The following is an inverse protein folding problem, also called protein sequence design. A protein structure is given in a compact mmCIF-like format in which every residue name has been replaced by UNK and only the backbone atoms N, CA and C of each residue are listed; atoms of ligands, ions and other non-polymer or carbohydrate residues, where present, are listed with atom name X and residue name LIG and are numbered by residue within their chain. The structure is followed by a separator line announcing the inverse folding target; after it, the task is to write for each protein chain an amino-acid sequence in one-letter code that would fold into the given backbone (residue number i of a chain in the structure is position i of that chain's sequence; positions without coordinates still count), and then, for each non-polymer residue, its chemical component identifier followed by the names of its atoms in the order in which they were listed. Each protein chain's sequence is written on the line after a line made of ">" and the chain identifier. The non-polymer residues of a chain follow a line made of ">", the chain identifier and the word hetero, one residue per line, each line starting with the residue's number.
data_IF_053227788722
#
_entry.id   IF_053227788722
#
_cell.length_a   1.000
_cell.length_b   1.000
_cell.length_c   1.000
_cell.angle_alpha   90.00
_cell.angle_beta   90.00
_cell.angle_gamma   90.00
#
_symmetry.space_group_name_H-M   'P 1'
#
loop_
_entity.id
_entity.type
_entity.pdbx_description
1 polymer ?
#
# COMPACT_ATOMS: atom_id res chain seq x y z
N UNK A 1 -11.64 -18.71 8.25
CA UNK A 1 -10.36 -18.58 8.20
C UNK A 1 -9.45 -18.95 9.56
N UNK A 2 -9.09 -20.41 9.69
CA UNK A 2 -8.67 -20.44 11.21
C UNK A 2 -7.00 -21.12 10.88
N UNK A 3 -6.20 -20.84 11.18
CA UNK A 3 -5.04 -20.99 12.09
C UNK A 3 -3.87 -22.45 11.09
N UNK A 4 -3.48 -21.96 10.64
CA UNK A 4 -2.36 -22.76 9.56
C UNK A 4 -1.44 -22.67 10.81
N UNK A 5 -0.74 -22.04 11.56
CA UNK A 5 0.36 -22.12 12.05
C UNK A 5 -0.02 -22.73 13.70
N UNK A 6 -0.84 -22.85 13.95
CA UNK A 6 -1.30 -23.89 15.57
C UNK A 6 -2.49 -24.89 14.97
N UNK A 7 -2.23 -25.11 13.49
CA UNK A 7 -2.46 -27.21 13.09
C UNK A 7 -1.38 -27.74 12.86
N UNK A 8 -0.25 -27.19 12.68
CA UNK A 8 0.94 -27.86 12.10
C UNK A 8 2.26 -27.91 13.28
N UNK A 9 2.16 -29.03 13.34
CA UNK A 9 2.94 -29.60 14.11
C UNK A 9 4.44 -29.65 14.60
N UNK A 10 4.86 -28.77 13.68
CA UNK A 10 5.50 -28.63 12.72
C UNK A 10 5.94 -26.52 13.34
N UNK A 11 5.49 -26.17 13.69
CA UNK A 11 5.18 -24.61 14.20
C UNK A 11 4.70 -24.57 15.62
N UNK A 12 4.13 -25.53 16.49
CA UNK A 12 4.53 -25.72 17.71
C UNK A 12 5.29 -26.40 18.46
N UNK A 13 5.70 -25.30 18.42
CA UNK A 13 7.56 -25.10 19.84
C UNK A 13 7.07 -24.46 21.03
N UNK A 14 7.31 -25.15 21.47
CA UNK A 14 6.98 -24.30 23.14
C UNK A 14 7.27 -22.77 23.75
N UNK A 15 8.20 -22.10 22.71
CA UNK A 15 8.05 -20.84 22.78
C UNK A 15 7.69 -19.97 20.99
N UNK A 16 6.88 -20.78 20.25
CA UNK A 16 6.44 -20.38 18.97
C UNK A 16 7.64 -19.77 17.94
N UNK A 17 7.35 -19.33 16.99
CA UNK A 17 8.41 -19.38 15.81
C UNK A 17 7.68 -17.79 15.29
N UNK A 18 8.26 -17.10 14.80
CA UNK A 18 8.20 -15.51 13.91
C UNK A 18 8.02 -15.71 12.47
N UNK A 19 7.01 -15.08 12.02
CA UNK A 19 7.20 -15.37 10.36
C UNK A 19 6.76 -14.16 9.56
N UNK A 20 7.57 -14.09 8.40
CA UNK A 20 7.55 -12.51 7.58
C UNK A 20 5.93 -12.94 6.42
N UNK A 21 5.31 -12.03 6.74
CA UNK A 21 4.01 -11.89 5.81
C UNK A 21 4.53 -10.23 4.83
N UNK A 22 4.72 -11.00 3.65
CA UNK A 22 4.65 -9.98 2.64
C UNK A 22 4.13 -10.53 1.47
N UNK A 23 3.82 -9.69 0.54
CA UNK A 23 3.58 -10.14 -1.18
C UNK A 23 4.28 -10.59 -1.91
N UNK A 24 4.09 -11.58 -2.99
CA UNK A 24 4.68 -12.17 -3.43
C UNK A 24 5.26 -10.99 -4.76
N UNK A 25 6.24 -11.48 -5.75
CA UNK A 25 7.72 -11.19 -5.54
C UNK A 25 8.13 -9.30 -5.63
N UNK A 26 9.71 -9.28 -5.73
CA UNK A 26 9.51 -7.60 -5.54
C UNK A 26 8.92 -6.60 -6.63
N UNK A 27 8.35 -5.61 -6.64
CA UNK A 27 7.92 -5.01 -7.12
C UNK A 27 8.91 -3.59 -7.35
N UNK A 28 8.71 -2.88 -8.71
CA UNK A 28 9.22 -1.19 -8.62
C UNK A 28 7.94 -0.29 -8.01
N UNK A 29 8.32 0.70 -7.97
CA UNK A 29 7.03 1.92 -8.25
C UNK A 29 7.26 2.28 -9.34
N UNK A 30 8.26 2.28 -10.12
CA UNK A 30 8.17 2.50 -11.90
C UNK A 30 7.18 1.58 -12.39
N UNK A 31 6.68 0.62 -11.83
CA UNK A 31 5.96 -0.77 -12.59
C UNK A 31 4.39 -0.38 -12.45
N UNK A 32 4.47 -0.13 -10.62
CA UNK A 32 3.14 0.57 -10.26
C UNK A 32 2.15 1.50 -10.82
N UNK A 33 3.22 2.80 -10.71
CA UNK A 33 2.76 4.07 -10.91
C UNK A 33 1.91 3.92 -12.46
N UNK A 34 2.29 3.91 -13.48
CA UNK A 34 1.34 3.46 -14.94
C UNK A 34 0.33 2.96 -14.67
N UNK A 35 -0.02 1.72 -13.70
CA UNK A 35 -1.71 1.11 -13.80
C UNK A 35 -2.44 2.32 -12.84
N UNK A 36 -1.99 2.55 -11.76
CA UNK A 36 -2.48 3.42 -10.67
C UNK A 36 -3.29 5.27 -11.52
N UNK A 37 -2.43 5.69 -12.56
CA UNK A 37 -2.50 6.76 -13.07
C UNK A 37 -3.67 6.38 -14.38
N UNK A 38 -3.57 5.42 -14.37
CA UNK A 38 -4.70 4.80 -15.34
C UNK A 38 -5.65 4.48 -14.75
N UNK A 39 -6.18 4.11 -13.46
CA UNK A 39 -6.99 3.53 -12.67
C UNK A 39 -7.64 4.95 -12.34
N UNK A 40 -6.86 6.09 -11.94
CA UNK A 40 -7.28 7.61 -11.97
C UNK A 40 -7.72 8.69 -12.72
N UNK A 41 -7.36 7.79 -13.97
CA UNK A 41 -7.40 9.06 -15.27
C UNK A 41 -6.75 9.86 -15.65
N UNK A 42 -4.97 10.10 -14.39
CA UNK A 42 -4.36 10.58 -14.26
C UNK A 42 -3.47 10.33 -15.06
N UNK A 43 -1.94 11.64 -15.86
CA UNK A 43 -1.15 11.45 -16.45
C UNK A 43 -0.21 10.92 -15.73
N UNK A 44 1.00 10.04 -15.84
CA UNK A 44 2.35 9.77 -15.51
C UNK A 44 2.91 10.28 -16.11
N UNK A 45 4.28 11.83 -15.23
CA UNK A 45 5.05 12.37 -15.50
C UNK A 45 6.32 11.63 -15.85
N UNK A 46 6.57 11.71 -17.39
CA UNK A 46 8.19 11.40 -17.92
C UNK A 46 9.11 11.05 -17.21
N UNK A 47 9.40 12.16 -16.21
CA UNK A 47 10.16 11.57 -15.19
C UNK A 47 9.81 11.09 -13.40
N UNK A 48 9.30 9.77 -13.00
CA UNK A 48 8.82 9.53 -11.93
C UNK A 48 9.83 10.08 -10.72
N UNK A 49 10.72 10.52 -10.86
CA UNK A 49 12.26 10.49 -9.91
C UNK A 49 12.36 12.13 -9.95
N UNK A 50 11.82 13.22 -8.88
CA UNK A 50 12.03 14.29 -8.56
C UNK A 50 12.49 14.44 -7.65
N UNK A 51 14.15 14.72 -7.27
CA UNK A 51 14.43 14.95 -5.87
C UNK A 51 13.94 16.03 -5.21
N UNK A 52 13.64 16.85 -5.73
CA UNK A 52 13.38 18.04 -4.96
C UNK A 52 11.77 18.10 -4.59
N UNK A 53 10.99 17.23 -5.11
CA UNK A 53 9.75 16.96 -4.46
C UNK A 53 9.49 16.26 -3.23
N UNK A 54 8.45 16.73 -2.57
CA UNK A 54 8.29 16.69 -1.08
C UNK A 54 6.43 16.38 -0.87
N UNK A 55 6.21 15.42 -0.19
CA UNK A 55 4.62 15.08 -0.20
C UNK A 55 3.86 15.89 0.41
N UNK A 56 5.00 15.93 1.90
CA UNK A 56 4.36 16.84 2.67
C UNK A 56 3.77 17.90 2.34
N UNK A 57 4.93 18.87 1.35
CA UNK A 57 4.69 20.49 0.95
C UNK A 57 4.30 20.34 -0.19
N UNK A 58 4.10 19.34 -1.07
CA UNK A 58 3.20 19.48 -1.85
C UNK A 58 1.78 19.71 -1.86
N UNK A 59 0.72 18.81 -0.86
CA UNK A 59 -0.29 18.40 -0.16
C UNK A 59 -0.28 19.43 0.94
N UNK A 60 0.62 20.43 1.56
CA UNK A 60 0.05 21.05 2.58
C UNK A 60 -1.09 22.11 2.41
N UNK A 61 -1.31 22.85 1.07
CA UNK A 61 -1.93 23.71 1.06
C UNK A 61 -3.33 23.28 0.42
N UNK A 62 -3.58 21.79 0.00
CA UNK A 62 -4.59 20.90 -0.83
C UNK A 62 -5.77 20.42 0.52
N UNK A 63 -5.90 21.11 1.56
CA UNK A 63 -6.62 20.74 2.78
C UNK A 63 -8.65 21.38 2.14
N UNK A 64 -8.36 22.09 1.47
CA UNK A 64 -9.59 23.06 1.06
C UNK A 64 -10.11 22.23 0.04
N UNK A 65 -9.05 21.82 -0.78
CA UNK A 65 -9.29 20.95 -2.42
C UNK A 65 -10.30 19.39 -1.99
N UNK A 66 -9.68 19.23 -1.08
CA UNK A 66 -10.14 17.64 -0.34
C UNK A 66 -11.74 17.83 0.20
N UNK A 67 -11.75 18.61 1.17
CA UNK A 67 -13.00 19.05 1.31
C UNK A 67 -14.17 19.42 0.37
N UNK A 68 -13.65 20.05 -1.32
CA UNK A 68 -14.98 20.25 -1.85
C UNK A 68 -14.69 19.31 -2.84
N UNK A 69 -13.90 17.98 -3.06
CA UNK A 69 -14.34 16.87 -3.16
C UNK A 69 -15.19 15.67 -2.55
N UNK A 70 -14.85 15.95 -1.13
CA UNK A 70 -15.89 15.13 -0.65
C UNK A 70 -17.33 15.25 -0.19
N UNK A 71 -17.21 16.79 -0.23
CA UNK A 71 -18.67 17.30 -0.65
C UNK A 71 -19.41 16.64 -2.27
N UNK A 72 -18.62 17.32 -3.13
CA UNK A 72 -19.13 17.29 -4.60
C UNK A 72 -19.17 15.66 -4.74
N UNK A 73 -18.78 14.98 -4.43
CA UNK A 73 -18.66 13.51 -4.72
C UNK A 73 -19.66 13.14 -3.41
N UNK A 74 -20.04 13.15 -2.38
CA UNK A 74 -20.70 12.73 -1.50
C UNK A 74 -19.68 11.14 -0.73
N UNK A 75 -18.69 11.92 -0.32
CA UNK A 75 -17.94 11.15 0.40
C UNK A 75 -18.17 11.12 1.84
N UNK A 76 -17.35 9.83 2.89
CA UNK A 76 -17.61 10.05 4.11
C UNK A 76 -16.67 11.30 4.24
N UNK A 77 -17.09 11.80 5.57
CA UNK A 77 -16.54 12.82 5.89
C UNK A 77 -15.26 12.85 6.70
N UNK A 78 -14.18 12.74 5.87
CA UNK A 78 -12.84 12.81 6.53
C UNK A 78 -12.05 13.85 6.15
N UNK A 79 -11.13 14.53 6.94
CA UNK A 79 -10.07 14.95 6.28
C UNK A 79 -8.43 14.57 5.69
N UNK A 80 -7.69 15.25 4.86
CA UNK A 80 -6.98 14.22 4.14
C UNK A 80 -5.86 13.60 4.79
N UNK A 81 -5.54 13.88 6.37
CA UNK A 81 -4.67 13.45 7.37
C UNK A 81 -5.32 12.17 7.73
N UNK A 82 -6.58 11.79 7.22
CA UNK A 82 -7.11 10.49 7.97
C UNK A 82 -6.56 9.37 7.27
N UNK A 83 -6.73 10.39 5.88
CA UNK A 83 -6.51 8.88 4.85
C UNK A 83 -4.68 8.62 4.59
N UNK A 84 -3.89 9.61 4.19
CA UNK A 84 -2.83 9.80 3.78
C UNK A 84 -1.78 10.62 5.22
N UNK A 85 -0.86 9.90 5.15
CA UNK A 85 0.40 10.05 5.96
C UNK A 85 1.27 10.20 5.16
N UNK A 86 1.39 11.54 5.13
CA UNK A 86 2.88 12.35 3.51
C UNK A 86 4.15 12.58 3.99
N UNK A 87 4.62 12.59 5.74
CA UNK A 87 5.58 12.20 6.15
C UNK A 87 6.02 10.81 5.60
N UNK A 88 5.38 9.90 5.62
CA UNK A 88 5.27 8.66 5.80
C UNK A 88 6.18 8.09 4.08
N UNK A 89 5.21 9.06 3.16
CA UNK A 89 5.50 8.71 1.92
C UNK A 89 6.69 9.24 1.58
N UNK A 90 6.93 10.49 2.02
CA UNK A 90 8.25 11.68 2.07
C UNK A 90 9.08 10.22 2.63
N UNK A 91 9.41 9.43 3.65
CA UNK A 91 10.00 8.36 4.10
C UNK A 91 10.64 7.47 3.11
N UNK A 92 9.62 6.92 2.42
CA UNK A 92 9.52 5.41 2.01
C UNK A 92 9.99 6.04 0.67
N UNK A 93 9.73 6.89 -0.25
CA UNK A 93 10.09 7.13 -1.06
C UNK A 93 11.79 8.17 -1.51
N UNK A 94 12.04 8.38 -0.30
CA UNK A 94 13.40 9.12 -0.14
C UNK A 94 14.24 7.98 0.27
N UNK A 95 14.17 6.55 1.04
CA UNK A 95 14.75 5.57 1.13
C UNK A 95 15.62 5.01 0.26
N UNK A 96 17.26 5.32 0.14
CA UNK A 96 17.99 5.04 -0.54
C UNK A 96 18.47 3.51 -0.96
N UNK A 97 17.81 2.93 0.07
CA UNK A 97 17.30 1.12 0.43
C UNK A 97 16.30 0.05 0.15
N UNK A 98 16.75 -0.68 -0.61
CA UNK A 98 15.38 -1.46 -0.77
C UNK A 98 15.38 -2.33 0.47
N UNK A 99 13.94 -2.08 0.81
CA UNK A 99 13.38 -3.00 2.13
C UNK A 99 13.28 -3.98 1.11
N UNK A 100 13.74 -5.51 1.74
CA UNK A 100 13.68 -6.79 1.01
C UNK A 100 13.24 -7.57 2.29
N UNK A 101 12.20 -8.78 2.08
CA UNK A 101 12.00 -9.55 3.12
C UNK A 101 12.17 -10.65 2.24
N UNK A 102 12.06 -11.93 2.84
CA UNK A 102 12.11 -13.41 2.47
C UNK A 102 10.80 -13.90 3.35
N UNK A 103 10.00 -14.97 2.83
CA UNK A 103 8.78 -15.71 3.02
C UNK A 103 9.36 -17.12 3.14
N UNK A 104 10.47 -17.75 2.79
CA UNK A 104 11.54 -18.72 2.70
C UNK A 104 10.96 -20.03 3.90
N UNK A 105 10.65 -18.97 5.22
CA UNK A 105 10.14 -19.83 6.18
C UNK A 105 8.75 -20.31 6.18
N UNK A 106 7.80 -19.20 5.95
CA UNK A 106 6.79 -19.71 5.86
C UNK A 106 5.98 -20.36 5.12
N UNK A 107 6.93 -20.58 3.58
CA UNK A 107 7.22 -21.34 2.25
C UNK A 107 6.99 -22.43 2.38
N UNK A 108 8.66 -22.86 3.08
CA UNK A 108 9.44 -24.27 3.82
C UNK A 108 7.77 -25.23 4.51
N UNK A 109 7.06 -24.54 5.17
CA UNK A 109 5.89 -24.89 6.45
C UNK A 109 4.74 -24.68 5.42
N UNK A 110 4.83 -24.82 4.10
CA UNK A 110 3.64 -25.02 3.36
C UNK A 110 2.50 -23.43 3.48
N UNK A 111 2.28 -22.79 3.91
CA UNK A 111 1.77 -21.55 3.99
C UNK A 111 1.91 -20.69 2.58
N UNK A 112 0.80 -21.24 1.57
CA UNK A 112 0.65 -21.24 -0.04
C UNK A 112 -0.02 -19.92 -0.18
N UNK A 113 -1.05 -19.51 1.00
CA UNK A 113 -1.69 -17.89 0.45
C UNK A 113 -0.52 -16.49 0.12
N UNK A 114 -1.09 -16.47 -0.98
CA UNK A 114 0.14 -15.44 -1.61
C UNK A 114 -1.34 -14.41 -2.19
N UNK A 115 -0.64 -12.93 -2.44
CA UNK A 115 -1.36 -11.82 -3.18
C UNK A 115 -0.49 -11.39 -3.96
N UNK A 116 -0.69 -11.41 -5.43
CA UNK A 116 0.59 -9.89 -6.05
C UNK A 116 -0.11 -8.38 -5.44
N UNK A 117 1.59 -7.87 -5.05
CA UNK A 117 1.27 -6.07 -4.56
C UNK A 117 0.84 -5.69 -5.42
N UNK A 118 0.31 -5.30 -6.50
CA UNK A 118 -0.40 -5.03 -7.37
C UNK A 118 -1.86 -4.94 -7.70
N UNK A 119 -2.20 -6.49 -7.66
CA UNK A 119 -3.80 -7.21 -7.35
C UNK A 119 -4.35 -6.48 -6.12
N UNK A 120 -3.46 -6.18 -5.04
CA UNK A 120 -3.75 -6.29 -3.51
C UNK A 120 -4.14 -4.62 -3.25
N UNK A 121 -3.46 -4.01 -3.83
CA UNK A 121 -3.68 -2.57 -4.28
C UNK A 121 -4.52 -2.14 -5.10
N UNK A 122 -4.60 -2.57 -5.71
CA UNK A 122 -5.90 -2.03 -7.54
C UNK A 122 -7.23 -2.81 -6.35
N UNK A 123 -7.37 -3.79 -5.66
CA UNK A 123 -8.56 -4.18 -4.42
C UNK A 123 -8.64 -3.47 -3.77
N UNK A 124 -8.25 -2.93 -2.92
CA UNK A 124 -7.90 -1.87 -1.77
C UNK A 124 -8.54 -1.10 -2.05
N UNK A 125 -7.46 -0.01 -3.78
CA UNK A 125 -8.12 1.09 -4.25
C UNK A 125 -9.92 1.11 -4.96
N UNK A 126 -10.24 -0.35 -4.77
CA UNK A 126 -11.75 -0.63 -5.34
C UNK A 126 -12.67 -0.24 -4.43
N UNK A 127 -12.09 -0.87 -2.88
CA UNK A 127 -12.32 -0.90 -1.46
C UNK A 127 -12.90 -0.13 -1.10
N UNK A 128 -12.04 1.21 -1.22
CA UNK A 128 -12.11 2.20 -0.57
C UNK A 128 -13.15 3.24 -1.68
N UNK A 129 -13.23 2.77 -2.77
CA UNK A 129 -14.63 3.79 -3.75
C UNK A 129 -15.52 3.52 -3.41
N UNK A 130 -15.86 1.77 -3.35
CA UNK A 130 -16.83 1.21 -3.11
C UNK A 130 -17.45 1.91 -1.45
N UNK A 131 -16.47 2.16 -0.58
CA UNK A 131 -16.72 2.59 1.05
C UNK A 131 -16.67 3.91 0.66
N UNK A 132 -17.15 4.84 -0.20
CA UNK A 132 -16.76 6.20 -0.34
C UNK A 132 -16.00 7.08 0.35
N UNK A 133 -14.29 6.52 0.49
CA UNK A 133 -13.53 7.18 1.21
C UNK A 133 -12.87 8.23 0.39
N UNK A 134 -12.77 7.89 -1.21
CA UNK A 134 -12.39 8.15 -2.28
C UNK A 134 -13.14 8.13 -3.43
N UNK A 135 -13.04 9.07 -4.65
CA UNK A 135 -13.82 9.27 -5.66
C UNK A 135 -13.72 7.53 -6.49
#
# INVERSE_FOLDING_TARGET
>A
MHIWAATNDCTSSIGGQAFNAINRPSFTWKDIWPTLANKFEVEVPQEMSLEDFWFETAMSDKKKVWQEIVSKQGLIQTEMEDLANWVFFDMLFRCQVKMLGTRDKADHLRFKMRCKTLDSILYWIDFMRNEKFIP
#
